data_IF_951834453724
#
_entry.id   IF_951834453724
#
_cell.length_a   1.000
_cell.length_b   1.000
_cell.length_c   1.000
_cell.angle_alpha   90.00
_cell.angle_beta   90.00
_cell.angle_gamma   90.00
#
_symmetry.space_group_name_H-M   'P 1'
#
loop_
_entity.id
_entity.type
_entity.pdbx_description
1 polymer ?
#
# COMPACT_ATOMS: atom_id res chain seq x y z
N UNK A 1 -4.56 1.05 -19.92
CA UNK A 1 -3.60 0.95 -20.90
C UNK A 1 -4.19 1.01 -22.48
N UNK A 2 -4.58 -0.87 -22.42
CA UNK A 2 -5.13 -1.13 -23.66
C UNK A 2 -5.52 -0.12 -24.64
N UNK A 3 -6.46 0.86 -24.77
CA UNK A 3 -6.80 1.51 -25.73
C UNK A 3 -5.67 2.98 -25.75
N UNK A 4 -4.92 3.11 -25.20
CA UNK A 4 -3.65 3.97 -25.08
C UNK A 4 -2.53 3.11 -26.24
N UNK A 5 -2.52 2.16 -26.07
CA UNK A 5 -1.72 1.46 -26.90
C UNK A 5 -2.10 0.90 -28.31
N UNK A 6 -3.57 0.93 -28.12
CA UNK A 6 -4.11 0.57 -29.54
C UNK A 6 -4.25 1.70 -30.12
N UNK A 7 -4.45 3.29 -29.94
CA UNK A 7 -4.59 4.51 -30.29
C UNK A 7 -2.73 4.48 -31.05
N UNK A 8 -2.09 4.57 -30.41
CA UNK A 8 -0.81 4.77 -30.41
C UNK A 8 0.09 4.05 -31.55
N UNK A 9 -0.93 2.49 -32.05
CA UNK A 9 -0.11 1.32 -32.98
C UNK A 9 -1.30 1.90 -33.68
N UNK A 10 -2.40 1.81 -34.15
CA UNK A 10 -3.41 2.23 -35.29
C UNK A 10 -3.07 3.66 -35.79
N UNK A 11 -2.91 4.64 -34.94
CA UNK A 11 -2.85 6.32 -35.58
C UNK A 11 -1.78 6.85 -35.19
N UNK A 12 -0.80 6.74 -35.96
CA UNK A 12 0.78 7.16 -36.33
C UNK A 12 0.51 8.93 -36.55
N UNK A 13 -0.29 9.54 -37.00
CA UNK A 13 -0.01 10.81 -36.54
C UNK A 13 -0.12 10.97 -34.84
N UNK A 14 -1.07 10.42 -34.07
CA UNK A 14 -0.91 11.04 -32.69
C UNK A 14 0.33 10.08 -32.10
N UNK A 15 0.59 9.47 -32.62
CA UNK A 15 1.86 8.88 -32.28
C UNK A 15 3.43 9.84 -32.65
N UNK A 16 3.09 10.39 -33.79
CA UNK A 16 4.28 11.19 -33.91
C UNK A 16 4.10 12.30 -33.18
N UNK A 17 2.56 13.05 -33.07
CA UNK A 17 2.82 14.30 -32.30
C UNK A 17 2.85 13.90 -30.74
N UNK A 18 2.83 13.00 -29.86
CA UNK A 18 3.37 13.02 -28.58
C UNK A 18 4.67 12.70 -29.11
N UNK A 19 5.20 11.67 -30.15
CA UNK A 19 6.96 11.80 -30.40
C UNK A 19 7.63 13.15 -30.12
N UNK A 20 6.85 14.31 -30.82
CA UNK A 20 7.65 15.30 -30.99
C UNK A 20 7.54 16.70 -29.99
N UNK A 21 6.14 16.25 -29.21
CA UNK A 21 6.21 16.91 -27.74
C UNK A 21 7.21 16.75 -26.51
N UNK A 22 7.97 15.12 -26.88
CA UNK A 22 8.50 14.91 -25.46
C UNK A 22 10.10 15.18 -26.01
N UNK A 23 10.60 16.00 -25.21
CA UNK A 23 12.47 15.74 -25.48
C UNK A 23 12.66 15.35 -24.68
N UNK A 24 12.07 14.78 -23.97
CA UNK A 24 13.32 13.88 -22.45
C UNK A 24 12.13 13.18 -21.84
N UNK A 25 12.36 11.74 -21.55
CA UNK A 25 11.18 10.62 -20.98
C UNK A 25 11.85 10.11 -19.72
N UNK A 26 11.64 10.27 -18.25
CA UNK A 26 12.27 9.33 -17.76
C UNK A 26 11.35 8.48 -16.95
N UNK A 27 11.48 7.58 -16.81
CA UNK A 27 10.71 6.72 -15.84
C UNK A 27 11.53 6.02 -14.69
N UNK A 28 10.42 6.24 -13.76
CA UNK A 28 11.01 5.74 -11.81
C UNK A 28 10.15 4.66 -11.67
N UNK A 29 10.94 3.97 -11.03
CA UNK A 29 10.42 2.68 -10.13
C UNK A 29 9.95 1.36 -11.31
N UNK A 30 11.08 1.28 -12.41
CA UNK A 30 10.50 0.62 -14.04
C UNK A 30 10.76 -0.67 -13.29
N UNK A 31 11.03 -1.60 -12.66
CA UNK A 31 10.85 -2.89 -12.20
C UNK A 31 9.50 -2.82 -11.93
N UNK A 32 8.63 -2.68 -11.35
CA UNK A 32 6.82 -2.72 -11.10
C UNK A 32 6.73 -2.37 -12.21
N UNK A 33 7.02 -2.22 -13.65
CA UNK A 33 6.09 -1.99 -14.64
C UNK A 33 6.24 -3.12 -15.67
N UNK A 34 4.39 -3.69 -15.85
CA UNK A 34 4.12 -4.31 -16.77
C UNK A 34 4.40 -4.77 -18.40
N UNK A 35 4.44 -4.94 -19.16
CA UNK A 35 4.88 -5.58 -20.64
C UNK A 35 4.03 -4.29 -21.47
N UNK A 36 2.96 -3.83 -20.64
CA UNK A 36 2.35 -3.01 -21.71
C UNK A 36 3.04 -1.23 -21.66
N UNK A 37 3.07 -1.34 -20.06
CA UNK A 37 4.26 -0.19 -19.72
C UNK A 37 4.99 -0.02 -20.80
N UNK A 38 5.81 -1.08 -20.65
CA UNK A 38 7.35 -0.82 -21.30
C UNK A 38 6.91 -0.83 -22.67
N UNK A 39 5.96 -1.18 -23.28
CA UNK A 39 5.60 -1.39 -24.83
C UNK A 39 5.55 0.26 -24.77
N UNK A 40 4.32 1.12 -24.01
CA UNK A 40 4.28 2.77 -24.14
C UNK A 40 5.76 3.25 -24.19
N UNK A 41 6.01 3.53 -23.15
CA UNK A 41 7.45 4.10 -23.17
C UNK A 41 8.30 4.02 -24.23
N UNK A 42 8.74 2.61 -25.12
CA UNK A 42 8.99 2.43 -26.33
C UNK A 42 8.70 2.86 -27.41
N UNK A 43 7.04 2.88 -27.72
CA UNK A 43 7.15 3.78 -28.27
C UNK A 43 7.12 5.15 -28.56
N UNK A 44 6.43 6.15 -27.02
CA UNK A 44 6.90 7.23 -27.23
C UNK A 44 7.86 7.46 -26.86
N UNK A 45 9.41 6.88 -26.65
CA UNK A 45 10.46 7.06 -26.91
C UNK A 45 11.33 6.98 -27.93
N UNK A 46 10.46 6.34 -29.19
CA UNK A 46 10.78 5.65 -30.44
C UNK A 46 11.23 6.96 -31.41
N UNK A 47 12.45 7.58 -31.05
CA UNK A 47 13.35 8.40 -31.91
C UNK A 47 13.76 9.43 -31.12
N UNK A 48 13.41 9.09 -29.90
CA UNK A 48 14.24 9.83 -28.37
C UNK A 48 15.80 9.56 -28.27
N UNK A 49 16.67 10.74 -28.14
CA UNK A 49 18.08 9.80 -28.12
C UNK A 49 18.02 10.40 -26.45
N UNK A 50 16.99 10.28 -25.47
CA UNK A 50 16.91 11.16 -24.28
C UNK A 50 15.64 9.68 -23.55
N UNK A 51 16.13 8.82 -23.51
CA UNK A 51 15.15 7.89 -22.48
C UNK A 51 16.01 7.88 -21.27
N UNK A 52 15.64 8.21 -19.84
CA UNK A 52 16.46 7.40 -18.94
C UNK A 52 15.15 6.42 -17.99
N UNK A 53 15.71 5.19 -17.58
CA UNK A 53 15.25 4.59 -16.90
C UNK A 53 15.46 4.21 -15.20
N UNK A 54 15.17 4.33 -14.77
CA UNK A 54 15.29 4.28 -13.00
C UNK A 54 14.51 3.21 -12.35
N UNK A 55 15.60 2.55 -11.65
CA UNK A 55 14.96 1.46 -10.86
C UNK A 55 15.99 0.40 -9.87
N UNK A 56 15.11 -0.69 -9.59
CA UNK A 56 16.15 -1.49 -8.98
C UNK A 56 15.33 -2.82 -9.05
N UNK A 57 15.85 -3.85 -9.78
CA UNK A 57 15.66 -4.99 -9.96
C UNK A 57 15.17 -6.03 -8.54
N UNK A 58 16.20 -5.72 -7.37
CA UNK A 58 16.43 -6.32 -5.97
C UNK A 58 14.72 -5.91 -5.42
N UNK A 59 14.10 -4.83 -6.37
CA UNK A 59 13.16 -4.23 -4.93
C UNK A 59 11.85 -4.41 -5.76
N UNK A 60 12.23 -5.29 -6.88
CA UNK A 60 10.72 -5.66 -7.33
C UNK A 60 9.73 -6.76 -6.66
N UNK A 61 8.80 -6.49 -6.64
CA UNK A 61 7.40 -7.00 -5.44
C UNK A 61 6.31 -7.30 -5.65
N UNK A 62 5.59 -6.73 -6.97
CA UNK A 62 4.76 -6.89 -7.76
C UNK A 62 4.41 -7.51 -8.82
N UNK A 63 5.71 -8.66 -9.15
CA UNK A 63 5.49 -9.70 -10.68
C UNK A 63 3.84 -10.67 -10.00
N UNK A 64 3.79 -10.90 -9.15
CA UNK A 64 2.18 -11.18 -9.30
C UNK A 64 1.06 -10.34 -9.56
N UNK A 65 1.12 -9.27 -10.03
CA UNK A 65 0.51 -8.23 -10.51
C UNK A 65 0.72 -7.89 -11.82
N UNK A 66 1.46 -8.85 -12.37
CA UNK A 66 2.43 -8.65 -13.77
C UNK A 66 3.74 -7.79 -14.37
N UNK A 67 4.23 -7.28 -13.47
CA UNK A 67 5.44 -6.62 -13.68
C UNK A 67 6.51 -7.38 -13.99
N UNK A 68 7.81 -6.95 -14.94
CA UNK A 68 8.62 -7.99 -15.40
C UNK A 68 9.41 -6.79 -15.24
N UNK A 69 10.96 -7.16 -14.20
CA UNK A 69 11.75 -6.86 -13.78
C UNK A 69 12.78 -6.87 -14.42
N UNK A 70 12.45 -8.53 -15.07
CA UNK A 70 13.20 -8.91 -16.03
C UNK A 70 13.79 -7.87 -17.70
N UNK A 71 12.56 -7.01 -17.75
CA UNK A 71 13.03 -6.09 -18.90
C UNK A 71 14.00 -4.94 -19.07
N UNK A 72 13.62 -4.91 -17.47
CA UNK A 72 14.92 -3.82 -17.05
C UNK A 72 16.76 -4.48 -16.62
N UNK A 73 16.81 -5.76 -16.34
CA UNK A 73 18.04 -6.02 -16.16
C UNK A 73 18.42 -6.40 -17.37
N UNK A 74 17.06 -6.62 -19.10
CA UNK A 74 17.73 -6.79 -19.97
C UNK A 74 17.56 -5.61 -20.90
N UNK A 75 17.23 -4.76 -20.63
CA UNK A 75 17.38 -3.14 -21.39
C UNK A 75 18.83 -2.62 -21.51
N UNK A 76 19.21 -1.95 -22.66
CA UNK A 76 20.83 -1.53 -23.11
C UNK A 76 20.35 -0.26 -23.09
N UNK A 77 21.59 0.36 -22.22
CA UNK A 77 21.49 2.08 -22.39
C UNK A 77 22.81 2.05 -23.05
N UNK A 78 23.06 3.45 -23.64
CA UNK A 78 24.53 4.07 -23.74
C UNK A 78 25.18 4.39 -22.42
N UNK A 79 24.26 4.53 -21.32
CA UNK A 79 25.22 4.82 -20.49
C UNK A 79 24.72 3.98 -19.09
N UNK A 80 24.96 3.38 -18.47
CA UNK A 80 24.65 2.86 -17.26
C UNK A 80 25.04 3.40 -15.95
N UNK A 81 24.32 3.89 -14.75
CA UNK A 81 24.37 4.45 -13.32
C UNK A 81 24.61 3.56 -12.45
N UNK A 82 25.03 3.32 -11.73
CA UNK A 82 24.75 2.15 -10.20
C UNK A 82 24.99 3.14 -9.57
N UNK A 83 23.70 3.07 -8.54
CA UNK A 83 23.72 4.19 -7.37
C UNK A 83 23.94 3.42 -6.08
N UNK A 84 25.27 2.83 -5.15
CA UNK A 84 25.04 2.28 -4.66
C UNK A 84 25.38 2.91 -3.25
N UNK A 85 25.76 3.79 -3.00
CA UNK A 85 25.42 4.48 -1.85
C UNK A 85 24.11 5.10 -0.88
N UNK A 86 23.56 4.20 -0.11
CA UNK A 86 23.03 4.21 0.56
C UNK A 86 22.89 5.86 1.49
N UNK A 87 21.45 6.55 1.56
CA UNK A 87 21.90 7.87 2.59
C UNK A 87 20.04 7.59 3.68
N UNK A 88 19.57 6.65 3.49
CA UNK A 88 18.92 6.44 4.42
C UNK A 88 19.01 5.95 5.61
N UNK A 89 19.27 4.90 5.19
CA UNK A 89 19.77 3.54 6.16
C UNK A 89 21.25 3.57 7.24
N UNK A 90 21.60 3.02 8.36
CA UNK A 90 22.57 2.33 8.92
C UNK A 90 23.38 1.11 8.78
N UNK A 91 24.25 1.55 8.65
CA UNK A 91 24.88 -0.31 8.16
C UNK A 91 24.29 -1.33 8.60
N UNK A 92 24.15 -1.49 9.92
CA UNK A 92 23.33 -2.35 10.48
C UNK A 92 22.17 -2.81 9.69
N UNK A 93 21.55 -2.02 9.58
CA UNK A 93 20.37 -2.43 8.30
C UNK A 93 20.98 -2.75 7.09
N UNK A 94 21.47 -2.06 6.25
CA UNK A 94 22.75 -2.23 4.77
C UNK A 94 23.30 -3.64 4.84
N UNK A 95 23.38 -4.38 6.30
CA UNK A 95 24.43 -5.72 6.21
C UNK A 95 23.50 -6.38 6.44
N UNK A 96 22.22 -6.34 6.63
CA UNK A 96 21.10 -7.58 6.90
C UNK A 96 21.15 -7.44 4.93
N UNK A 97 20.10 -6.48 4.68
CA UNK A 97 19.60 -6.43 3.60
C UNK A 97 20.54 -6.68 2.25
N UNK A 98 21.55 -6.35 2.31
CA UNK A 98 22.75 -7.18 1.65
C UNK A 98 22.62 -8.78 1.31
N UNK A 99 23.05 -8.77 2.69
CA UNK A 99 22.83 -10.73 3.23
C UNK A 99 21.65 -11.25 2.39
N UNK A 100 20.40 -10.82 2.50
CA UNK A 100 19.03 -11.06 2.17
C UNK A 100 19.43 -10.92 0.60
N UNK A 101 19.51 -10.05 0.28
CA UNK A 101 19.38 -9.80 -1.38
C UNK A 101 20.69 -10.32 -2.38
N UNK A 102 21.52 -10.22 -1.39
CA UNK A 102 22.59 -11.84 -2.05
C UNK A 102 22.17 -13.00 -2.63
N UNK A 103 21.59 -13.65 -2.41
CA UNK A 103 20.43 -14.70 -2.80
C UNK A 103 19.65 -14.86 -4.30
N UNK A 104 19.41 -13.66 -4.38
CA UNK A 104 19.04 -13.18 -5.55
C UNK A 104 19.90 -13.80 -7.25
N UNK A 105 19.10 -14.62 -7.98
CA UNK A 105 19.87 -14.87 -9.08
C UNK A 105 19.90 -13.77 -9.92
N UNK A 106 18.64 -13.16 -10.51
CA UNK A 106 18.38 -12.56 -11.15
C UNK A 106 18.53 -10.70 -10.50
N UNK A 107 20.00 -10.29 -11.08
CA UNK A 107 19.88 -8.94 -10.77
C UNK A 107 21.29 -8.28 -11.14
N UNK A 108 21.40 -7.00 -10.80
CA UNK A 108 22.57 -6.33 -11.42
C UNK A 108 23.81 -5.97 -9.86
N UNK A 109 24.41 -6.66 -10.38
CA UNK A 109 25.63 -6.85 -8.86
C UNK A 109 25.50 -5.39 -8.15
N UNK A 110 25.73 -5.11 -7.38
CA UNK A 110 25.62 -3.83 -5.81
C UNK A 110 25.64 -4.01 -4.92
N UNK A 111 26.15 -3.67 -4.10
CA UNK A 111 26.73 -3.55 -2.60
C UNK A 111 26.18 -2.42 -2.41
N UNK A 112 25.10 -2.03 -1.40
CA UNK A 112 24.55 -0.77 -0.69
C UNK A 112 25.55 -0.32 0.32
N UNK A 113 26.10 1.00 0.40
CA UNK A 113 27.07 1.29 1.71
C UNK A 113 26.56 2.46 2.09
N UNK A 114 26.98 3.16 3.27
CA UNK A 114 26.42 4.16 3.82
C UNK A 114 28.08 4.74 4.73
N UNK A 115 27.89 6.36 4.59
CA UNK A 115 28.87 6.75 5.72
C UNK A 115 28.05 6.69 7.01
N UNK A 116 26.89 6.62 7.37
CA UNK A 116 26.10 7.25 8.53
C UNK A 116 26.51 6.04 9.74
N UNK A 117 26.66 6.33 10.94
CA UNK A 117 27.31 5.61 11.68
C UNK A 117 26.74 4.61 12.18
N UNK A 118 27.10 3.43 12.86
CA UNK A 118 26.44 2.24 13.30
C UNK A 118 25.46 2.69 14.51
N UNK A 119 23.88 2.25 14.72
CA UNK A 119 23.35 2.62 15.73
C UNK A 119 23.08 2.02 16.55
N UNK A 120 21.93 0.73 15.50
CA UNK A 120 21.10 -0.29 15.99
C UNK A 120 21.27 -1.22 15.70
N UNK A 121 21.45 -2.44 16.09
CA UNK A 121 21.21 -3.59 15.54
C UNK A 121 19.72 -4.44 14.88
N UNK A 122 19.98 -4.40 14.12
CA UNK A 122 18.57 -5.25 13.91
C UNK A 122 18.27 -6.37 14.31
N UNK A 123 16.99 -6.47 14.78
CA UNK A 123 16.04 -7.49 15.81
C UNK A 123 15.62 -8.79 14.91
N UNK A 124 15.82 -9.85 15.23
CA UNK A 124 14.96 -11.05 14.71
C UNK A 124 14.29 -11.27 15.77
N UNK A 125 12.97 -11.66 15.88
CA UNK A 125 11.44 -11.92 16.63
C UNK A 125 11.01 -12.89 16.35
N UNK A 126 11.12 -14.34 17.02
CA UNK A 126 10.04 -15.48 16.46
C UNK A 126 9.26 -15.70 17.39
N UNK A 127 8.06 -15.57 17.12
CA UNK A 127 6.61 -15.17 18.59
C UNK A 127 6.23 -16.98 18.01
N UNK A 128 5.37 -17.44 18.74
CA UNK A 128 4.75 -18.29 19.25
C UNK A 128 3.07 -18.31 18.46
N UNK A 129 2.81 -17.55 18.53
CA UNK A 129 1.60 -16.89 17.51
C UNK A 129 1.78 -15.55 17.70
N UNK A 130 0.26 -15.65 16.30
CA UNK A 130 0.54 -13.86 15.99
C UNK A 130 -0.09 -12.83 17.44
N UNK A 131 -0.73 -13.31 18.39
CA UNK A 131 -1.21 -12.80 19.37
C UNK A 131 0.04 -12.42 20.56
N UNK A 132 0.64 -13.14 20.71
CA UNK A 132 2.38 -12.96 20.86
C UNK A 132 3.04 -12.08 19.88
N UNK A 133 2.90 -12.05 18.82
CA UNK A 133 3.52 -11.29 17.79
C UNK A 133 3.48 -9.97 17.73
N UNK A 134 1.67 -9.63 17.62
CA UNK A 134 1.33 -8.76 18.10
C UNK A 134 1.72 -7.79 19.29
N UNK A 135 1.40 -8.05 20.38
CA UNK A 135 1.82 -7.92 22.00
C UNK A 135 3.53 -7.76 21.67
N UNK A 136 4.08 -8.19 20.96
CA UNK A 136 5.28 -7.83 21.12
C UNK A 136 5.96 -6.98 20.47
N UNK A 137 5.21 -6.05 19.41
CA UNK A 137 5.58 -5.18 18.65
C UNK A 137 4.79 -4.08 19.26
N UNK A 138 4.03 -3.80 19.96
CA UNK A 138 3.21 -2.70 20.61
C UNK A 138 3.92 -2.51 22.22
N UNK A 139 4.46 -3.37 22.65
CA UNK A 139 5.35 -3.51 23.66
C UNK A 139 6.84 -2.84 23.13
N UNK A 140 6.74 -3.40 22.19
CA UNK A 140 8.70 -2.78 21.92
C UNK A 140 8.60 -1.23 21.88
N UNK A 141 7.37 -0.59 20.76
CA UNK A 141 7.18 0.72 20.24
C UNK A 141 7.20 1.46 21.86
N UNK A 142 5.55 0.89 22.53
CA UNK A 142 5.91 1.38 23.83
C UNK A 142 7.11 1.94 24.34
N UNK A 143 7.80 1.07 24.38
CA UNK A 143 9.18 1.25 25.35
C UNK A 143 10.11 2.15 24.83
N UNK A 144 10.17 1.63 23.65
CA UNK A 144 11.19 2.70 22.53
C UNK A 144 10.81 4.26 22.74
N UNK A 145 9.21 4.72 22.30
CA UNK A 145 8.90 5.83 22.90
C UNK A 145 8.85 6.63 24.77
N UNK A 146 8.78 5.78 25.23
CA UNK A 146 8.78 5.35 26.74
C UNK A 146 10.48 5.91 27.12
N UNK A 147 11.26 5.29 25.79
CA UNK A 147 12.75 5.77 26.71
C UNK A 147 13.14 6.96 26.05
N UNK A 148 12.70 7.59 25.01
CA UNK A 148 12.47 8.87 24.47
C UNK A 148 13.41 8.89 23.24
N UNK A 149 13.36 7.30 22.47
CA UNK A 149 13.72 7.04 21.14
C UNK A 149 13.35 6.98 19.63
N UNK A 150 12.67 8.33 19.81
CA UNK A 150 11.71 8.84 19.17
C UNK A 150 10.08 9.18 19.51
N UNK A 151 9.30 9.73 18.25
CA UNK A 151 7.53 9.56 18.76
C UNK A 151 7.20 8.72 17.78
N UNK A 152 5.67 8.24 17.95
CA UNK A 152 4.91 7.18 17.49
C UNK A 152 5.09 7.79 15.78
N UNK A 153 5.30 8.71 15.75
CA UNK A 153 4.96 8.97 13.81
C UNK A 153 6.15 9.09 13.27
N UNK A 154 7.57 8.68 14.28
CA UNK A 154 8.53 7.84 13.08
C UNK A 154 8.98 6.56 12.73
N UNK A 155 7.49 6.00 13.76
CA UNK A 155 7.60 4.20 13.67
C UNK A 155 6.53 4.16 12.49
N UNK A 156 7.00 3.17 11.78
CA UNK A 156 6.36 2.17 10.73
C UNK A 156 6.37 0.69 11.03
N UNK A 157 5.03 0.26 10.89
CA UNK A 157 4.69 -1.48 10.52
C UNK A 157 4.30 -1.78 9.53
N UNK A 158 5.57 -2.73 8.91
CA UNK A 158 4.91 -2.51 7.44
C UNK A 158 4.08 -4.62 7.09
N UNK A 159 3.48 -4.37 6.44
CA UNK A 159 2.61 -6.12 6.29
C UNK A 159 2.87 -6.60 4.91
N UNK A 160 2.72 -7.62 4.93
CA UNK A 160 2.94 -7.91 3.34
C UNK A 160 1.61 -8.20 3.06
N UNK A 161 0.28 -8.71 3.40
CA UNK A 161 -1.37 -8.06 3.13
C UNK A 161 -1.70 -7.07 4.58
N UNK A 162 -2.77 -7.22 4.00
CA UNK A 162 -3.91 -5.80 4.12
C UNK A 162 -4.48 -6.38 5.57
N UNK A 163 -4.69 -7.66 5.55
CA UNK A 163 -5.67 -8.59 6.82
C UNK A 163 -4.43 -8.50 8.58
N UNK A 164 -3.32 -8.96 7.96
CA UNK A 164 -2.60 -8.42 8.91
C UNK A 164 -2.69 -7.69 10.00
N UNK A 165 -2.84 -6.44 9.81
CA UNK A 165 -2.62 -5.18 10.41
C UNK A 165 -3.58 -5.70 11.51
N UNK A 166 -4.59 -6.36 11.52
CA UNK A 166 -5.94 -6.62 12.47
C UNK A 166 -5.38 -7.13 13.95
N UNK A 167 -4.36 -7.99 13.90
CA UNK A 167 -4.28 -8.32 15.61
C UNK A 167 -3.48 -7.10 15.73
N UNK A 168 -2.41 -6.16 14.82
CA UNK A 168 -1.37 -4.94 15.25
C UNK A 168 -2.58 -4.00 15.84
N UNK A 169 -3.63 -3.91 15.17
CA UNK A 169 -4.50 -2.54 15.51
C UNK A 169 -5.25 -3.21 16.66
N UNK A 170 -5.45 -4.07 16.61
CA UNK A 170 -6.23 -4.44 18.36
C UNK A 170 -5.47 -4.01 18.88
N UNK A 171 -4.47 -4.62 19.36
CA UNK A 171 -3.08 -4.47 20.60
C UNK A 171 -2.81 -3.07 20.53
N UNK A 172 -2.87 -2.24 19.52
CA UNK A 172 -2.36 -0.51 19.87
C UNK A 172 -3.59 0.17 20.06
N UNK A 173 -4.74 -0.46 19.87
CA UNK A 173 -5.70 -0.30 20.66
C UNK A 173 -6.00 -0.10 22.13
N UNK A 174 -5.35 -1.42 22.51
CA UNK A 174 -5.76 -1.66 24.22
C UNK A 174 -4.51 -1.51 24.78
N UNK A 175 -3.38 -0.48 24.32
CA UNK A 175 -2.78 -0.06 24.85
C UNK A 175 -2.24 1.65 24.93
N UNK A 176 -3.60 2.09 23.89
CA UNK A 176 -3.80 3.60 24.18
C UNK A 176 -2.56 4.12 22.80
N UNK A 177 -1.91 3.24 22.24
CA UNK A 177 -1.29 3.80 21.73
C UNK A 177 -1.94 4.26 19.97
N UNK A 178 -1.48 5.59 19.90
CA UNK A 178 -2.18 6.61 18.64
C UNK A 178 -1.47 5.74 17.45
N UNK A 179 -2.11 5.44 15.74
CA UNK A 179 -1.89 5.07 14.76
C UNK A 179 -2.59 5.75 13.56
N UNK A 180 -1.83 5.76 12.38
CA UNK A 180 -2.80 5.53 11.10
C UNK A 180 -2.77 4.05 10.07
N UNK A 181 -3.57 4.29 8.83
CA UNK A 181 -3.17 2.80 8.64
C UNK A 181 -3.37 3.23 7.24
N UNK A 182 -1.97 3.54 6.11
CA UNK A 182 -2.01 3.70 5.00
C UNK A 182 -1.86 3.22 3.91
N UNK A 183 -2.44 3.56 2.56
CA UNK A 183 -3.01 2.49 1.72
C UNK A 183 -4.02 1.56 1.75
N UNK A 184 -4.96 2.23 3.22
CA UNK A 184 -6.50 0.59 3.48
C UNK A 184 -6.75 1.96 3.89
N UNK A 185 -8.45 1.01 4.08
CA UNK A 185 -9.19 1.63 5.58
C UNK A 185 -9.23 0.97 6.40
N UNK A 186 -9.12 1.45 7.72
CA UNK A 186 -8.91 0.32 9.20
C UNK A 186 -9.65 -0.07 9.07
N UNK A 187 -9.35 -1.08 9.98
CA UNK A 187 -10.09 -2.43 9.97
C UNK A 187 -11.64 -2.14 10.11
N UNK A 188 -11.52 -1.56 11.60
CA UNK A 188 -13.11 -1.19 12.04
C UNK A 188 -14.11 -0.34 11.12
N UNK A 189 -12.99 0.89 10.19
CA UNK A 189 -13.22 1.75 9.46
C UNK A 189 -14.31 1.16 8.04
N UNK A 190 -13.79 -0.09 7.76
CA UNK A 190 -14.28 -0.98 6.19
C UNK A 190 -15.97 -1.11 6.43
N UNK A 191 -15.91 -1.03 5.47
CA UNK A 191 -18.14 -0.74 5.11
C UNK A 191 -18.34 -2.08 5.95
N UNK A 192 -17.88 -3.12 5.84
CA UNK A 192 -18.11 -4.58 5.93
C UNK A 192 -18.11 -4.94 7.46
N UNK A 193 -17.65 -4.34 7.97
CA UNK A 193 -17.23 -4.36 9.35
C UNK A 193 -18.30 -3.52 10.01
N UNK A 194 -18.33 -2.30 9.50
CA UNK A 194 -19.46 -1.02 10.20
C UNK A 194 -20.69 -1.45 10.16
N UNK A 195 -21.31 -2.23 8.75
CA UNK A 195 -22.38 -2.81 8.61
C UNK A 195 -22.72 -3.89 9.41
N UNK A 196 -21.56 -5.26 9.73
CA UNK A 196 -21.67 -6.34 10.83
C UNK A 196 -21.90 -5.96 12.31
N UNK A 197 -21.36 -4.71 12.65
CA UNK A 197 -20.78 -4.09 14.16
C UNK A 197 -22.75 -3.81 14.23
N UNK A 198 -22.89 -2.68 13.04
CA UNK A 198 -24.50 -1.96 13.45
C UNK A 198 -25.80 -3.32 13.71
N UNK A 199 -25.53 -4.18 12.93
CA UNK A 199 -26.26 -5.45 13.09
C UNK A 199 -26.26 -5.60 14.47
N UNK A 200 -24.85 -6.37 14.96
CA UNK A 200 -25.15 -6.85 16.31
C UNK A 200 -25.59 -5.32 17.36
N UNK A 201 -24.97 -3.74 17.13
CA UNK A 201 -25.81 -2.88 17.54
C UNK A 201 -27.36 -2.99 18.03
N UNK A 202 -27.90 -3.38 16.45
CA UNK A 202 -29.32 -3.69 16.75
C UNK A 202 -29.95 -4.58 17.59
N UNK A 203 -29.45 -5.83 17.35
CA UNK A 203 -29.35 -6.98 18.35
C UNK A 203 -29.44 -6.18 20.05
N UNK A 204 -28.30 -5.92 20.01
CA UNK A 204 -27.68 -5.44 21.76
C UNK A 204 -29.27 -3.94 22.01
N UNK A 205 -29.43 -2.93 21.51
CA UNK A 205 -30.05 -2.22 21.37
C UNK A 205 -31.26 -1.81 20.27
N UNK A 206 -32.31 -2.53 19.90
CA UNK A 206 -32.92 -2.02 18.96
C UNK A 206 -33.55 -0.74 18.79
N UNK A 207 -33.09 -0.03 19.68
CA UNK A 207 -33.72 1.63 19.44
C UNK A 207 -32.26 2.64 18.85
N UNK A 208 -31.72 1.93 18.27
CA UNK A 208 -30.17 2.66 17.90
C UNK A 208 -30.69 2.67 16.05
N UNK A 209 -31.05 4.06 16.15
CA UNK A 209 -31.50 4.16 14.78
C UNK A 209 -30.39 4.07 13.98
N UNK A 210 -29.24 4.54 13.90
CA UNK A 210 -27.93 5.26 13.48
C UNK A 210 -27.60 3.93 13.00
N UNK A 211 -27.63 2.73 13.65
CA UNK A 211 -27.30 1.33 13.37
C UNK A 211 -28.01 0.70 12.32
N UNK A 212 -29.69 1.54 12.72
CA UNK A 212 -30.89 0.65 11.82
C UNK A 212 -30.84 1.44 10.63
N UNK A 213 -30.61 2.71 10.26
CA UNK A 213 -30.29 3.46 8.91
C UNK A 213 -29.40 2.72 8.10
N UNK A 214 -28.19 2.76 8.82
CA UNK A 214 -26.76 2.04 8.20
C UNK A 214 -27.15 0.55 7.84
N UNK A 215 -27.84 -0.21 8.53
CA UNK A 215 -27.82 -1.90 7.66
C UNK A 215 -29.75 -1.82 7.21
N UNK A 216 -30.64 -1.08 7.53
CA UNK A 216 -32.19 -1.35 6.73
C UNK A 216 -32.06 -1.94 5.36
N UNK A 217 -30.99 -1.37 4.37
CA UNK A 217 -30.77 -1.79 3.08
C UNK A 217 -29.43 -2.46 2.86
N UNK A 218 -28.91 -3.13 3.76
CA UNK A 218 -28.14 -3.96 3.63
C UNK A 218 -28.10 -5.31 4.30
N UNK A 219 -27.95 -6.37 3.55
CA UNK A 219 -28.23 -6.38 2.25
C UNK A 219 -29.51 -5.59 1.06
N UNK A 220 -29.53 -5.88 -0.15
CA UNK A 220 -30.52 -4.53 -0.55
C UNK A 220 -31.92 -5.13 -0.38
N UNK A 221 -32.44 -4.21 0.44
CA UNK A 221 -34.11 -4.56 0.20
C UNK A 221 -35.59 -3.92 -0.13
N UNK A 222 -34.41 -3.01 -1.26
CA UNK A 222 -35.16 -2.34 -2.33
C UNK A 222 -35.96 -1.02 -1.67
N UNK A 223 -35.13 -1.01 -0.12
CA UNK A 223 -35.45 0.18 0.61
C UNK A 223 -34.98 1.62 -0.38
N UNK A 224 -36.20 1.90 -0.90
CA UNK A 224 -35.55 3.83 -1.60
C UNK A 224 -36.02 5.10 -0.61
N UNK A 225 -35.06 6.00 -1.16
CA UNK A 225 -34.95 7.05 -0.61
C UNK A 225 -36.42 7.57 -0.20
N UNK A 226 -36.95 8.05 -0.88
CA UNK A 226 -38.67 8.02 -0.49
C UNK A 226 -39.33 7.25 1.24
N UNK A 227 -39.04 5.88 0.78
CA UNK A 227 -39.44 4.60 1.53
C UNK A 227 -38.67 4.70 2.92
N UNK A 228 -37.37 5.68 3.02
CA UNK A 228 -36.92 5.74 3.75
C UNK A 228 -37.38 6.91 5.10
N UNK A 229 -37.37 7.75 4.08
CA UNK A 229 -37.91 9.14 4.63
C UNK A 229 -39.58 9.01 5.06
N UNK A 230 -40.48 8.41 4.45
CA UNK A 230 -41.64 7.90 4.97
C UNK A 230 -41.60 7.22 6.75
N UNK A 231 -40.83 6.31 6.16
CA UNK A 231 -40.17 5.77 7.54
C UNK A 231 -39.31 6.56 8.40
N UNK A 232 -38.83 7.18 8.60
CA UNK A 232 -37.86 8.47 9.40
C UNK A 232 -39.63 9.20 9.80
N UNK A 233 -39.90 9.40 9.42
CA UNK A 233 -41.01 10.89 9.63
C UNK A 233 -42.39 9.66 10.48
N UNK A 234 -42.54 8.45 9.95
CA UNK A 234 -43.08 7.82 10.90
C UNK A 234 -42.82 7.64 12.22
N UNK A 235 -42.03 7.22 12.45
CA UNK A 235 -41.14 7.04 13.65
C UNK A 235 -41.39 8.44 14.69
N UNK A 236 -40.91 9.17 14.16
CA UNK A 236 -40.58 10.42 14.59
C UNK A 236 -42.44 11.25 15.09
N UNK A 237 -43.09 10.39 14.69
CA UNK A 237 -44.94 10.75 14.87
C UNK A 237 -45.12 9.77 15.93
N UNK A 238 -44.66 9.13 16.00
CA UNK A 238 -44.83 7.69 17.20
C UNK A 238 -44.37 7.57 18.35
N UNK A 239 -43.11 8.75 18.12
CA UNK A 239 -41.96 8.78 19.48
C UNK A 239 -41.34 7.13 19.63
N UNK A 240 -41.19 6.38 18.47
CA UNK A 240 -40.86 5.12 18.82
C UNK A 240 -39.14 5.03 17.37
N UNK A 241 -38.59 4.29 18.14
CA UNK A 241 -37.54 3.80 16.67
C UNK A 241 -37.79 3.16 15.66
N UNK A 242 -36.97 3.41 14.95
CA UNK A 242 -37.50 3.27 13.49
C UNK A 242 -37.63 1.45 13.13
N UNK A 243 -36.79 0.97 14.46
CA UNK A 243 -36.59 -0.78 13.92
C UNK A 243 -37.98 -1.04 14.23
N UNK A 244 -39.00 -0.55 14.84
CA UNK A 244 -40.69 -0.86 15.06
C UNK A 244 -41.40 -0.80 14.73
#
# INVERSE_FOLDING_TARGET
MYFTLYILHNFPEVRKAWQSELNYLQIDEVQDCDADEWELFSILSGGLGNLCVVGDPDQAIYEWRGSRPQLFVDFHADTDIVLNQNYRSTPDILDVANAIISHNRNRVPKDLFTEKPRAVRVVHYHADDDSKECKWIADTIAKAVKKGKGSYGEIAILFRAAYLSRGVEQELIKQGIPYAVWGGIRFFERKEIKDALSYLRLIANPNDDLAFLRVCNVPSRKFGKKSLEWLMRRAENLEQPMSL
#
